data_IF_964181722912
#
_entry.id   IF_964181722912
#
_cell.length_a   1.000
_cell.length_b   1.000
_cell.length_c   1.000
_cell.angle_alpha   90.00
_cell.angle_beta   90.00
_cell.angle_gamma   90.00
#
_symmetry.space_group_name_H-M   'P 1'
#
loop_
_entity.id
_entity.type
_entity.pdbx_description
1 polymer ?
#
# COMPACT_ATOMS: atom_id res chain seq x y z
N UNK A 1 -8.92 -11.34 16.92
CA UNK A 1 -8.90 -12.09 18.74
C UNK A 1 -9.17 -11.23 19.69
N UNK A 2 -10.73 -11.95 20.02
CA UNK A 2 -11.19 -11.00 21.48
C UNK A 2 -11.23 -12.00 22.39
N UNK A 3 -10.59 -10.89 23.76
CA UNK A 3 -10.94 -11.57 25.35
C UNK A 3 -12.35 -11.56 25.78
N UNK A 4 -12.35 -11.67 26.86
CA UNK A 4 -13.15 -12.25 27.44
C UNK A 4 -14.05 -10.77 28.49
N UNK A 5 -13.19 -10.24 27.65
CA UNK A 5 -13.76 -8.45 28.62
C UNK A 5 -14.56 -7.71 27.73
N UNK A 6 -14.43 -8.19 26.03
CA UNK A 6 -15.57 -7.06 25.33
C UNK A 6 -15.04 -5.95 25.01
N UNK A 7 -13.53 -5.67 25.34
CA UNK A 7 -12.88 -4.49 24.55
C UNK A 7 -11.81 -5.05 23.39
N UNK A 8 -12.44 -4.90 22.39
CA UNK A 8 -11.46 -4.79 21.36
C UNK A 8 -10.62 -3.78 21.13
N UNK A 9 -9.69 -4.29 21.93
CA UNK A 9 -7.97 -3.56 21.78
C UNK A 9 -7.62 -3.25 20.24
N UNK A 10 -7.74 -2.21 19.76
CA UNK A 10 -7.02 -1.96 17.98
C UNK A 10 -5.51 -2.22 18.20
N UNK A 11 -5.27 -3.43 17.58
CA UNK A 11 -4.31 -4.15 17.68
C UNK A 11 -3.43 -2.89 15.78
N UNK A 12 -2.58 -2.64 16.28
CA UNK A 12 -1.49 -1.30 15.40
C UNK A 12 -0.15 -2.20 14.82
N UNK A 13 0.14 -1.65 13.67
CA UNK A 13 0.95 -2.97 12.98
C UNK A 13 2.04 -2.14 12.53
N UNK A 14 3.41 -2.05 12.19
CA UNK A 14 3.78 -1.43 11.51
C UNK A 14 4.19 -1.67 10.32
N UNK A 15 4.30 -0.71 9.07
CA UNK A 15 4.32 -0.86 7.89
C UNK A 15 6.24 0.48 7.72
N UNK A 16 7.18 -0.53 7.42
CA UNK A 16 8.25 0.34 7.05
C UNK A 16 7.75 0.57 5.31
N UNK A 17 8.63 1.23 5.03
CA UNK A 17 8.76 1.95 3.25
C UNK A 17 10.55 2.77 3.38
N UNK A 18 10.53 2.49 2.02
CA UNK A 18 11.71 3.10 1.38
C UNK A 18 11.49 3.76 0.22
N UNK A 19 11.89 4.78 0.03
CA UNK A 19 11.63 6.13 -1.18
C UNK A 19 12.85 7.07 -1.28
N UNK A 20 13.49 7.01 -1.94
CA UNK A 20 14.89 8.08 -2.97
C UNK A 20 15.49 7.55 -2.00
N UNK A 21 16.15 6.37 -1.28
CA UNK A 21 16.66 5.83 -0.87
C UNK A 21 16.84 5.77 1.27
N UNK A 22 16.04 6.49 1.06
CA UNK A 22 15.46 6.96 2.75
C UNK A 22 14.46 6.17 3.50
N UNK A 23 14.53 5.19 4.81
CA UNK A 23 13.48 4.60 5.16
C UNK A 23 12.74 5.28 6.17
N UNK A 24 11.69 4.81 6.41
CA UNK A 24 10.49 5.67 7.15
C UNK A 24 9.74 4.35 7.87
N UNK A 25 8.96 4.56 8.57
CA UNK A 25 7.81 4.17 9.12
C UNK A 25 6.40 4.68 9.29
N UNK A 26 5.30 3.94 9.52
CA UNK A 26 4.25 4.31 9.66
C UNK A 26 3.37 3.41 10.73
N UNK A 27 2.61 3.18 10.68
CA UNK A 27 1.79 2.60 11.55
C UNK A 27 -0.22 2.48 11.49
N UNK A 28 0.24 1.38 11.11
CA UNK A 28 -1.58 1.08 10.19
C UNK A 28 -2.48 0.14 11.54
N UNK A 29 -3.43 0.32 11.73
CA UNK A 29 -4.70 -0.03 12.36
C UNK A 29 -6.21 -0.18 11.68
N UNK A 30 -6.92 -1.42 12.01
CA UNK A 30 -8.30 -1.70 11.38
C UNK A 30 -9.22 -0.73 12.09
N UNK A 31 -9.86 -0.01 11.30
CA UNK A 31 -11.13 0.90 11.47
C UNK A 31 -12.17 0.29 11.17
N UNK A 32 -13.12 0.87 11.95
CA UNK A 32 -14.40 0.46 11.43
C UNK A 32 -14.82 0.57 9.91
N UNK A 33 -14.53 1.52 9.42
CA UNK A 33 -14.52 2.29 7.84
C UNK A 33 -13.16 1.27 6.70
N UNK A 34 -12.45 0.57 7.52
CA UNK A 34 -11.44 -0.56 6.82
C UNK A 34 -10.17 0.46 7.32
N UNK A 35 -9.02 -0.13 6.37
CA UNK A 35 -7.65 -0.47 7.33
C UNK A 35 -6.74 1.02 6.94
N UNK A 36 -6.06 1.93 8.01
CA UNK A 36 -5.92 3.06 8.10
C UNK A 36 -4.52 3.49 8.33
N UNK A 37 -3.70 4.46 8.14
CA UNK A 37 -2.40 4.95 9.05
C UNK A 37 -2.80 5.86 9.87
N UNK A 38 -1.96 5.64 11.18
CA UNK A 38 -2.32 7.00 12.04
C UNK A 38 -1.74 8.38 11.31
N UNK A 39 -2.65 9.01 12.09
CA UNK A 39 -2.87 10.80 11.36
C UNK A 39 -2.16 11.71 12.43
N UNK A 40 -1.78 13.01 12.58
CA UNK A 40 -1.91 13.79 13.37
C UNK A 40 -3.05 14.79 13.76
N UNK A 41 -2.77 15.54 14.86
CA UNK A 41 -3.88 16.37 15.18
C UNK A 41 -4.47 17.02 13.90
N UNK A 42 -3.49 17.26 12.61
CA UNK A 42 -3.83 18.20 11.42
C UNK A 42 -4.75 17.02 10.07
N UNK A 43 -4.81 16.16 10.42
CA UNK A 43 -5.33 15.16 9.65
C UNK A 43 -4.14 14.42 9.17
N UNK A 44 -2.81 14.83 8.66
CA UNK A 44 -1.59 14.02 8.09
C UNK A 44 -1.13 12.72 8.69
N UNK A 45 -0.48 12.21 7.94
CA UNK A 45 -0.32 10.52 7.97
C UNK A 45 0.96 11.20 8.70
N UNK A 46 1.16 10.01 9.80
CA UNK A 46 2.54 10.29 10.72
C UNK A 46 3.66 9.62 10.34
N UNK A 47 4.69 9.89 9.93
CA UNK A 47 5.98 9.63 9.47
C UNK A 47 6.84 9.07 10.98
N UNK A 48 7.44 8.05 10.84
CA UNK A 48 8.26 8.41 12.06
C UNK A 48 9.15 7.32 10.90
N UNK A 49 11.01 7.72 11.98
CA UNK A 49 11.95 7.39 11.44
C UNK A 49 12.03 6.10 11.88
N UNK A 50 11.90 5.24 12.94
CA UNK A 50 11.90 3.97 13.44
C UNK A 50 11.29 3.71 14.35
N UNK A 51 11.52 2.63 15.21
CA UNK A 51 10.73 1.88 16.18
C UNK A 51 10.46 2.84 17.40
N UNK A 52 11.86 3.56 18.10
CA UNK A 52 12.34 4.21 18.61
C UNK A 52 11.78 5.74 18.84
N UNK A 53 11.89 6.38 17.45
CA UNK A 53 11.41 7.30 17.13
C UNK A 53 9.63 7.46 17.89
N UNK A 54 9.09 6.22 16.99
CA UNK A 54 7.77 6.26 17.19
C UNK A 54 7.44 5.73 18.75
N UNK A 55 7.98 5.20 19.16
CA UNK A 55 7.94 4.48 21.56
C UNK A 55 8.12 6.12 22.00
N UNK A 56 8.93 7.18 21.20
CA UNK A 56 8.76 8.54 21.57
C UNK A 56 7.84 8.81 21.79
N UNK A 57 7.19 8.94 20.50
CA UNK A 57 6.10 9.92 20.45
C UNK A 57 5.12 8.88 20.29
N UNK A 58 4.36 8.21 20.49
CA UNK A 58 3.54 7.42 20.44
C UNK A 58 2.66 8.37 21.70
N UNK A 59 1.01 8.33 21.24
CA UNK A 59 0.08 8.06 22.50
C UNK A 59 -0.29 7.74 23.53
N UNK A 60 -0.68 7.38 24.75
CA UNK A 60 -0.59 7.22 25.91
C UNK A 60 -1.73 5.83 26.00
N UNK A 61 -3.13 6.17 24.16
CA UNK A 61 -3.94 5.46 24.02
C UNK A 61 -3.39 4.14 23.06
N UNK A 62 -2.07 3.97 22.80
CA UNK A 62 -1.81 2.80 21.77
C UNK A 62 -0.92 2.19 23.03
N UNK A 63 -1.59 1.08 23.16
CA UNK A 63 -0.53 0.10 23.95
C UNK A 63 -0.07 -1.13 23.46
N UNK A 64 -0.79 -1.39 22.40
CA UNK A 64 0.40 -2.44 21.79
C UNK A 64 0.23 -2.78 20.21
N UNK A 65 1.85 -2.80 19.81
CA UNK A 65 1.85 -3.04 18.64
C UNK A 65 2.68 -3.94 18.47
N UNK A 66 2.26 -4.96 17.43
CA UNK A 66 2.55 -5.92 16.66
C UNK A 66 4.09 -6.32 15.91
N UNK A 67 4.70 -5.43 16.23
CA UNK A 67 5.93 -5.72 15.64
C UNK A 67 6.35 -6.79 15.08
N UNK A 68 6.37 -8.62 15.22
CA UNK A 68 6.65 -9.22 14.08
C UNK A 68 5.79 -9.45 13.03
N UNK A 69 4.49 -8.71 12.96
CA UNK A 69 3.66 -9.06 11.91
C UNK A 69 4.11 -7.69 10.86
N UNK A 70 5.86 -6.98 11.27
CA UNK A 70 5.76 -5.85 10.11
C UNK A 70 5.83 -6.35 8.92
N UNK A 71 5.25 -5.21 7.99
CA UNK A 71 5.32 -5.23 6.61
C UNK A 71 6.14 -4.26 6.08
N UNK A 72 6.50 -4.41 4.99
CA UNK A 72 7.54 -3.06 4.14
C UNK A 72 7.19 -3.02 2.59
N UNK A 73 6.85 -1.53 1.80
CA UNK A 73 7.14 -1.53 0.42
C UNK A 73 8.16 -0.68 0.89
N UNK A 74 8.92 -0.85 -0.74
CA UNK A 74 9.92 -0.32 -1.22
C UNK A 74 9.32 0.25 -2.23
N UNK A 75 9.41 1.67 -2.24
CA UNK A 75 9.30 3.19 -3.37
C UNK A 75 9.94 2.63 -4.25
N UNK A 76 11.26 2.91 -4.46
CA UNK A 76 12.26 2.43 -5.43
C UNK A 76 12.55 1.42 -6.11
N UNK A 77 12.19 0.14 -5.14
CA UNK A 77 12.01 -0.53 -6.17
C UNK A 77 10.93 -0.78 -7.07
N UNK A 78 9.76 -0.55 -6.48
CA UNK A 78 8.07 -0.38 -7.19
C UNK A 78 8.73 0.35 -8.04
N UNK A 79 9.07 1.49 -8.32
CA UNK A 79 9.16 2.67 -9.30
C UNK A 79 9.95 1.89 -10.46
N UNK A 80 11.23 1.28 -10.32
CA UNK A 80 12.10 0.77 -11.07
C UNK A 80 11.29 -0.68 -11.68
N UNK A 81 10.38 -1.69 -10.92
CA UNK A 81 9.72 -2.83 -11.21
C UNK A 81 8.77 -1.74 -12.51
N UNK A 82 7.81 -0.60 -12.51
CA UNK A 82 7.02 -0.31 -13.25
C UNK A 82 7.42 0.09 -14.39
N UNK A 83 8.79 0.68 -14.49
CA UNK A 83 9.76 1.65 -15.70
C UNK A 83 9.86 -0.06 -16.52
N UNK A 84 10.45 -0.94 -15.98
CA UNK A 84 11.22 -2.33 -16.97
C UNK A 84 9.23 -2.77 -17.34
N UNK A 85 8.24 -2.63 -17.03
CA UNK A 85 6.70 -3.01 -16.74
C UNK A 85 6.76 -3.59 -19.09
N UNK A 86 7.23 -2.42 -19.44
CA UNK A 86 7.11 -2.56 -21.16
C UNK A 86 7.63 -3.23 -21.91
N UNK A 87 8.66 -3.28 -21.24
CA UNK A 87 10.14 -3.64 -21.93
C UNK A 87 10.81 -5.15 -22.05
N UNK A 88 10.25 -5.93 -21.22
CA UNK A 88 10.39 -7.89 -20.89
C UNK A 88 9.05 -8.37 -20.54
N UNK A 89 8.92 -9.10 -21.86
CA UNK A 89 7.59 -10.23 -22.04
C UNK A 89 7.95 -11.34 -21.43
N UNK A 90 9.20 -11.70 -20.93
CA UNK A 90 9.10 -12.54 -20.10
C UNK A 90 8.88 -12.51 -18.80
N UNK A 91 9.16 -11.83 -18.04
CA UNK A 91 9.47 -11.35 -16.52
C UNK A 91 8.18 -10.22 -16.45
N UNK A 92 7.10 -10.04 -16.97
CA UNK A 92 5.99 -9.23 -16.94
C UNK A 92 5.25 -9.80 -15.86
N UNK A 93 5.31 -10.93 -15.88
CA UNK A 93 4.09 -11.69 -14.89
C UNK A 93 4.57 -11.97 -13.22
N UNK A 94 5.73 -11.28 -12.91
CA UNK A 94 6.41 -11.83 -12.27
C UNK A 94 6.36 -10.19 -11.34
N UNK A 95 6.76 -9.07 -12.16
CA UNK A 95 6.66 -7.69 -11.86
C UNK A 95 5.04 -7.55 -11.80
N UNK A 96 4.04 -8.13 -12.30
CA UNK A 96 3.15 -7.26 -12.29
C UNK A 96 2.56 -7.80 -11.14
N UNK A 97 3.07 -9.04 -10.41
CA UNK A 97 2.49 -10.26 -9.32
C UNK A 97 3.54 -8.74 -7.93
N UNK A 98 4.73 -8.80 -8.26
CA UNK A 98 4.96 -7.60 -7.03
C UNK A 98 4.64 -6.49 -6.77
N UNK A 99 3.88 -5.60 -8.11
CA UNK A 99 3.15 -4.24 -7.74
C UNK A 99 1.93 -4.79 -7.58
N UNK A 100 1.06 -6.10 -7.18
CA UNK A 100 0.07 -6.08 -6.94
C UNK A 100 -0.33 -6.32 -5.64
N UNK A 101 1.05 -7.23 -4.97
CA UNK A 101 0.89 -7.26 -3.56
C UNK A 101 1.19 -5.96 -2.88
N UNK A 102 1.45 -5.20 -3.63
CA UNK A 102 1.78 -3.49 -2.59
C UNK A 102 0.66 -3.07 -3.51
N UNK A 103 -0.72 -3.35 -4.15
CA UNK A 103 -1.97 -2.62 -4.24
C UNK A 103 -2.64 -2.43 -2.87
N UNK A 104 -2.40 -3.21 -1.99
CA UNK A 104 -3.41 -3.53 -0.93
C UNK A 104 -3.28 -1.70 0.12
N UNK A 105 -1.42 -1.60 0.35
CA UNK A 105 -0.85 0.08 0.49
C UNK A 105 -1.46 0.52 0.15
N UNK A 106 -1.50 1.05 -1.52
CA UNK A 106 -2.23 2.42 -1.93
C UNK A 106 -3.73 2.69 -1.34
N UNK A 107 -4.64 1.36 -1.55
CA UNK A 107 -5.75 1.62 -0.95
C UNK A 107 -5.92 2.24 -0.11
N UNK A 108 -5.23 1.37 0.93
CA UNK A 108 -5.08 1.85 2.48
C UNK A 108 -4.52 3.22 2.45
N UNK A 109 -3.54 3.77 2.36
CA UNK A 109 -3.35 4.89 1.89
C UNK A 109 -3.74 6.28 1.58
N UNK A 110 -4.69 5.56 0.39
CA UNK A 110 -5.67 6.94 -0.38
C UNK A 110 -6.62 6.95 0.79
N UNK A 111 -7.33 5.77 0.98
CA UNK A 111 -8.04 5.85 1.80
C UNK A 111 -7.93 6.59 2.98
N UNK A 112 -6.84 6.31 3.84
CA UNK A 112 -6.08 6.99 5.45
C UNK A 112 -6.11 8.82 4.83
N UNK A 113 -5.59 8.96 3.66
CA UNK A 113 -5.60 11.13 3.48
C UNK A 113 -6.78 11.15 2.78
N UNK A 114 -7.97 10.55 2.96
CA UNK A 114 -9.06 11.24 2.07
C UNK A 114 -9.20 11.44 0.39
N UNK A 115 -8.09 10.61 -0.05
CA UNK A 115 -7.99 11.21 -1.43
C UNK A 115 -8.55 10.50 -2.71
N UNK A 116 -9.76 9.22 -1.97
CA UNK A 116 -11.06 8.09 -2.78
C UNK A 116 -11.56 8.80 -4.03
N UNK A 117 -11.57 10.20 -3.87
CA UNK A 117 -12.29 10.89 -5.01
C UNK A 117 -11.72 11.20 -6.10
N UNK A 118 -10.20 11.62 -5.68
CA UNK A 118 -9.22 11.97 -6.61
C UNK A 118 -9.17 10.90 -7.13
N UNK A 119 -8.68 9.64 -6.63
CA UNK A 119 -8.57 8.24 -7.26
C UNK A 119 -9.55 7.15 -7.89
N UNK A 120 -10.90 7.79 -7.83
CA UNK A 120 -12.05 7.24 -8.07
C UNK A 120 -12.17 6.63 -9.32
N UNK A 121 -11.36 7.10 -10.42
CA UNK A 121 -11.33 6.95 -11.59
C UNK A 121 -10.47 6.01 -11.61
N UNK A 122 -9.73 5.83 -11.16
CA UNK A 122 -8.56 3.83 -10.51
C UNK A 122 -9.74 2.97 -10.45
N UNK A 123 -10.66 3.34 -9.71
CA UNK A 123 -11.66 2.45 -9.56
C UNK A 123 -12.90 2.01 -10.50
N UNK A 124 -12.60 2.75 -11.90
CA UNK A 124 -13.73 3.11 -12.67
C UNK A 124 -13.39 2.42 -13.74
N UNK A 125 -11.75 2.66 -13.78
CA UNK A 125 -10.99 2.55 -15.54
C UNK A 125 -10.41 1.16 -15.68
N UNK A 126 -9.90 0.74 -17.29
CA UNK A 126 -8.91 -0.12 -17.25
C UNK A 126 -8.41 -0.96 -16.19
N UNK A 127 -8.01 -0.37 -15.11
CA UNK A 127 -7.02 -0.35 -13.95
C UNK A 127 -7.85 -1.68 -13.28
N UNK A 128 -9.24 -1.38 -12.81
CA UNK A 128 -10.29 -2.37 -12.34
C UNK A 128 -10.73 -3.64 -13.05
N UNK A 129 -10.76 -2.90 -14.60
CA UNK A 129 -10.44 -4.58 -15.09
C UNK A 129 -9.19 -5.26 -15.63
N UNK A 130 -8.14 -4.52 -15.31
CA UNK A 130 -6.64 -5.19 -15.00
C UNK A 130 -6.74 -5.90 -13.82
N UNK A 131 -6.77 -5.28 -12.89
CA UNK A 131 -7.15 -5.86 -11.09
C UNK A 131 -8.06 -7.03 -11.59
N UNK A 132 -9.11 -6.79 -12.16
CA UNK A 132 -10.00 -8.07 -12.01
C UNK A 132 -9.33 -9.14 -12.91
N UNK A 133 -8.92 -8.98 -13.91
CA UNK A 133 -8.25 -9.72 -14.55
C UNK A 133 -7.21 -10.78 -14.14
N UNK A 134 -6.61 -10.16 -12.81
CA UNK A 134 -5.62 -10.80 -12.07
C UNK A 134 -6.03 -11.80 -11.16
N UNK A 135 -7.21 -10.74 -10.56
CA UNK A 135 -8.16 -11.88 -9.17
C UNK A 135 -9.42 -12.70 -9.26
N UNK A 136 -9.26 -12.79 -10.74
CA UNK A 136 -10.52 -13.64 -11.09
C UNK A 136 -11.09 -14.81 -10.49
N UNK A 137 -10.11 -15.45 -10.04
CA UNK A 137 -10.35 -16.74 -9.06
C UNK A 137 -9.84 -16.46 -7.61
N UNK A 138 -9.60 -15.19 -6.84
CA UNK A 138 -9.04 -15.27 -5.53
C UNK A 138 -10.07 -15.00 -4.48
N UNK A 139 -10.01 -15.74 -3.88
CA UNK A 139 -11.15 -15.51 -2.63
C UNK A 139 -10.87 -15.44 -0.72
N UNK A 140 -9.91 -14.49 -1.17
CA UNK A 140 -9.73 -13.27 -0.11
C UNK A 140 -9.85 -12.33 -0.97
N UNK A 141 -10.29 -10.97 -0.45
CA UNK A 141 -10.05 -9.99 -1.99
C UNK A 141 -8.69 -10.02 -2.71
N UNK A 142 -7.93 -11.40 -2.66
CA UNK A 142 -6.60 -11.94 -2.72
C UNK A 142 -6.40 -13.20 -2.31
N UNK A 143 -6.98 -14.24 -2.67
CA UNK A 143 -6.19 -15.64 -2.44
C UNK A 143 -5.42 -16.10 -3.76
N UNK A 144 -4.03 -16.47 -4.10
CA UNK A 144 -3.58 -17.17 -4.42
C UNK A 144 -3.51 -17.18 -5.54
N UNK A 145 -3.06 -16.95 -6.69
CA UNK A 145 -2.93 -17.27 -8.43
C UNK A 145 -1.73 -18.71 -8.11
N UNK A 146 -2.19 -19.64 -8.30
CA UNK A 146 -1.68 -20.07 -8.81
C UNK A 146 -0.08 -20.33 -9.75
N UNK A 147 0.99 -20.33 -9.83
CA UNK A 147 1.48 -19.72 -10.94
C UNK A 147 1.08 -20.47 -12.31
N UNK A 148 -0.04 -19.61 -13.53
CA UNK A 148 -0.64 -19.99 -14.23
C UNK A 148 -1.45 -19.60 -14.97
N UNK A 149 -1.84 -18.43 -14.41
CA UNK A 149 -3.60 -17.56 -14.71
C UNK A 149 -3.34 -16.48 -14.79
N UNK A 150 -2.01 -15.65 -15.24
CA UNK A 150 -1.86 -14.34 -15.33
C UNK A 150 -1.84 -14.09 -16.94
N UNK A 151 -2.39 -14.90 -17.91
CA UNK A 151 -2.58 -14.41 -18.94
C UNK A 151 -1.75 -13.43 -19.45
N UNK A 152 -1.35 -13.50 -20.40
CA UNK A 152 -0.09 -12.29 -21.12
C UNK A 152 -0.78 -12.09 -21.81
N UNK A 153 -2.25 -11.61 -22.43
CA UNK A 153 -3.26 -10.77 -23.22
C UNK A 153 -3.24 -9.83 -22.58
N UNK A 154 -2.53 -8.93 -21.93
CA UNK A 154 -1.82 -7.35 -21.58
C UNK A 154 -1.68 -6.77 -22.82
N UNK A 155 -2.77 -5.59 -23.38
CA UNK A 155 -1.96 -5.13 -24.47
C UNK A 155 -1.13 -4.30 -23.90
N UNK A 156 -0.09 -3.68 -24.82
CA UNK A 156 0.85 -2.48 -24.28
C UNK A 156 0.24 -1.09 -23.86
N UNK A 157 -0.98 -0.61 -24.41
CA UNK A 157 -1.93 0.28 -24.00
C UNK A 157 -2.49 0.22 -22.56
N UNK A 158 -2.79 -0.79 -22.36
CA UNK A 158 -3.37 -1.11 -20.35
C UNK A 158 -2.06 -0.89 -19.46
N UNK A 159 -0.90 -1.63 -20.72
CA UNK A 159 0.40 -1.40 -19.24
C UNK A 159 1.40 -0.24 -19.29
N UNK A 160 1.07 0.34 -20.11
CA UNK A 160 1.20 2.17 -20.61
C UNK A 160 0.13 3.26 -19.49
N UNK A 161 -0.76 2.84 -19.23
CA UNK A 161 -1.82 2.88 -18.48
C UNK A 161 -1.45 3.14 -17.02
N UNK A 162 -1.18 1.42 -16.89
CA UNK A 162 -0.98 1.26 -15.60
C UNK A 162 0.24 1.71 -14.89
N UNK A 163 1.06 1.84 -15.77
CA UNK A 163 2.32 2.52 -15.05
C UNK A 163 2.28 3.98 -14.84
N UNK A 164 1.49 4.59 -15.61
CA UNK A 164 1.39 5.89 -15.34
C UNK A 164 0.84 5.86 -14.72
N UNK A 165 -0.29 5.48 -13.98
CA UNK A 165 -1.29 5.39 -12.49
C UNK A 165 -0.24 5.51 -11.45
N UNK A 166 0.60 4.35 -11.09
CA UNK A 166 1.36 4.05 -10.32
C UNK A 166 2.43 4.76 -10.33
N UNK A 167 2.94 5.87 -11.08
CA UNK A 167 3.44 6.71 -11.22
C UNK A 167 3.04 8.07 -10.46
N UNK A 168 2.04 7.98 -11.10
CA UNK A 168 1.57 9.03 -10.51
C UNK A 168 0.83 9.27 -9.02
N UNK A 169 0.55 7.69 -8.47
CA UNK A 169 0.30 7.32 -6.80
C UNK A 169 1.73 7.58 -6.10
N UNK A 170 2.72 6.95 -6.54
CA UNK A 170 3.85 7.06 -6.30
C UNK A 170 4.41 8.78 -5.67
N UNK A 171 4.12 9.46 -6.68
CA UNK A 171 4.77 10.95 -6.64
C UNK A 171 3.54 11.66 -5.94
N UNK A 172 2.38 11.18 -5.80
CA UNK A 172 0.97 11.48 -4.08
C UNK A 172 1.59 11.33 -3.12
N UNK A 173 2.26 9.73 -3.46
CA UNK A 173 2.85 9.35 -1.78
C UNK A 173 4.04 10.00 -1.39
N UNK A 174 4.67 10.41 -1.88
CA UNK A 174 5.80 11.22 -1.96
C UNK A 174 5.59 12.86 -1.29
N UNK A 175 4.19 13.36 -1.87
CA UNK A 175 3.77 14.91 -1.14
C UNK A 175 3.45 14.70 -0.01
N UNK A 176 2.26 13.36 0.09
CA UNK A 176 1.61 13.76 1.53
C UNK A 176 2.69 12.96 2.37
N UNK A 177 3.46 12.45 2.21
CA UNK A 177 4.82 11.85 3.27
C UNK A 177 5.52 12.82 3.72
N UNK A 178 5.61 14.03 2.67
CA UNK A 178 7.15 14.73 3.24
C UNK A 178 7.57 14.93 4.52
N UNK A 179 8.68 14.85 4.63
CA UNK A 179 9.58 14.80 6.06
C UNK A 179 9.06 16.43 6.86
N UNK A 180 7.92 15.95 7.63
CA UNK A 180 8.84 17.25 8.94
C UNK A 180 9.86 16.97 9.95
N UNK A 181 10.59 17.20 9.02
CA UNK A 181 12.26 17.60 9.29
C UNK A 181 12.31 18.79 9.72
N UNK A 182 12.16 18.87 10.85
CA UNK A 182 12.67 20.09 11.65
C UNK A 182 12.52 19.62 13.28
#
# INVERSE_FOLDING_TARGET
MVRADGETRVTYFPYYFVIDGTKGLLIWFASKDGDVFLKDENDDVLVFLDRDDFESRRGKDIVSVAWTEASCINIDELRRSIEKLIDHDSDKEALLSDILDDWNFFDDFIRTVGAEGEFLHLKETEVLNLYNKVFAHSHVGALTLGPGDVKSSWKESELKSLKTILNNFCDFFCDKISHRGD
#
